data_IF_956098168058
#
_entry.id   IF_956098168058
#
_cell.length_a   1.000
_cell.length_b   1.000
_cell.length_c   1.000
_cell.angle_alpha   90.00
_cell.angle_beta   90.00
_cell.angle_gamma   90.00
#
_symmetry.space_group_name_H-M   'P 1'
#
loop_
_entity.id
_entity.type
_entity.pdbx_description
1 polymer ?
#
# COMPACT_ATOMS: atom_id res chain seq x y z
N UNK A 1 -36.96 37.53 -26.50
CA UNK A 1 -35.73 38.83 -27.09
C UNK A 1 -35.35 39.33 -26.43
N UNK A 2 -33.65 38.84 -26.26
CA UNK A 2 -32.59 39.66 -26.10
C UNK A 2 -31.47 38.99 -26.48
N UNK A 3 -30.57 39.48 -27.10
CA UNK A 3 -29.33 39.03 -27.96
C UNK A 3 -28.61 38.56 -27.09
N UNK A 4 -27.44 37.06 -27.89
CA UNK A 4 -26.03 37.39 -27.21
C UNK A 4 -24.90 37.94 -28.52
N UNK A 5 -24.20 38.26 -27.79
CA UNK A 5 -22.78 37.29 -27.78
C UNK A 5 -21.24 38.22 -27.86
N UNK A 6 -20.31 38.09 -28.39
CA UNK A 6 -19.02 36.97 -27.73
C UNK A 6 -18.36 37.04 -26.82
N UNK A 7 -17.30 36.04 -26.18
CA UNK A 7 -15.51 35.87 -26.75
C UNK A 7 -14.50 36.60 -25.64
N UNK A 8 -14.10 35.49 -24.83
CA UNK A 8 -12.03 35.29 -24.85
C UNK A 8 -12.30 34.49 -24.27
N UNK A 9 -11.80 33.36 -23.44
CA UNK A 9 -10.87 32.27 -24.76
C UNK A 9 -9.47 31.89 -23.58
N UNK A 10 -9.78 30.55 -22.93
CA UNK A 10 -8.33 29.59 -22.81
C UNK A 10 -7.73 29.87 -21.66
N UNK A 11 -6.99 28.39 -21.00
CA UNK A 11 -6.57 27.63 -20.85
C UNK A 11 -6.63 26.50 -19.52
N UNK A 12 -6.79 25.18 -19.85
CA UNK A 12 -6.52 24.54 -18.40
C UNK A 12 -5.64 23.68 -18.64
N UNK A 13 -4.96 23.91 -17.77
CA UNK A 13 -3.22 23.42 -17.54
C UNK A 13 -3.95 22.00 -17.14
N UNK A 14 -3.68 20.58 -18.20
CA UNK A 14 -3.11 19.53 -18.15
C UNK A 14 -1.47 19.65 -17.36
N UNK A 15 -1.63 18.38 -16.28
CA UNK A 15 -0.63 18.21 -16.02
C UNK A 15 -0.33 16.81 -16.52
N UNK A 16 0.30 16.73 -17.85
CA UNK A 16 0.99 15.05 -18.21
C UNK A 16 2.68 14.68 -17.45
N UNK A 17 2.62 13.55 -16.82
CA UNK A 17 3.71 13.22 -16.28
C UNK A 17 5.00 12.71 -17.06
N UNK A 18 5.83 13.42 -17.86
CA UNK A 18 7.14 12.79 -18.16
C UNK A 18 8.06 12.32 -17.32
N UNK A 19 8.31 11.39 -16.87
CA UNK A 19 9.20 10.77 -16.44
C UNK A 19 10.34 10.59 -17.01
N UNK A 20 11.92 11.44 -16.57
CA UNK A 20 12.99 11.22 -17.21
C UNK A 20 14.06 11.45 -16.02
N UNK A 21 14.71 10.27 -15.86
CA UNK A 21 15.92 9.54 -15.04
C UNK A 21 17.13 10.57 -14.76
N UNK A 22 18.01 10.96 -13.80
CA UNK A 22 19.16 11.60 -13.29
C UNK A 22 19.52 12.22 -12.80
N UNK A 23 20.14 12.28 -11.67
CA UNK A 23 20.70 13.34 -10.36
C UNK A 23 21.53 14.37 -11.93
N UNK A 24 21.07 15.65 -11.34
CA UNK A 24 21.86 16.65 -11.10
C UNK A 24 21.68 17.63 -10.45
N UNK A 25 22.10 18.18 -9.43
CA UNK A 25 21.90 19.56 -8.12
C UNK A 25 20.62 20.62 -8.66
N UNK A 26 20.40 21.37 -7.80
CA UNK A 26 19.59 22.30 -8.29
C UNK A 26 20.36 23.88 -8.31
N UNK A 27 21.51 24.40 -9.09
CA UNK A 27 21.72 25.81 -9.10
C UNK A 27 20.37 26.41 -9.86
N UNK A 28 19.64 27.08 -9.11
CA UNK A 28 19.13 28.03 -9.29
C UNK A 28 19.59 29.50 -10.16
N UNK A 29 19.62 29.46 -11.52
CA UNK A 29 20.27 30.57 -11.89
C UNK A 29 19.39 31.41 -12.94
N UNK A 30 18.72 32.50 -12.72
CA UNK A 30 17.73 32.93 -14.51
C UNK A 30 17.06 33.65 -13.77
N UNK A 31 16.09 34.69 -13.20
CA UNK A 31 15.37 35.43 -13.24
C UNK A 31 15.36 37.14 -13.12
N UNK A 32 16.43 37.83 -13.64
CA UNK A 32 16.63 38.61 -14.25
C UNK A 32 15.97 39.92 -15.15
N UNK A 33 15.02 40.18 -14.93
CA UNK A 33 14.42 41.71 -15.30
C UNK A 33 13.51 42.06 -15.04
N UNK A 34 13.45 42.47 -13.87
CA UNK A 34 12.27 43.24 -13.31
C UNK A 34 12.98 44.63 -13.03
N UNK A 35 12.99 45.68 -14.23
CA UNK A 35 13.63 46.81 -14.29
C UNK A 35 12.51 47.47 -13.90
N UNK A 36 11.97 48.27 -12.06
CA UNK A 36 11.23 48.71 -11.35
C UNK A 36 11.92 50.07 -11.94
N UNK A 37 10.68 50.86 -12.34
CA UNK A 37 10.35 52.70 -12.13
C UNK A 37 9.52 52.57 -10.91
N UNK A 38 9.69 52.30 -9.83
CA UNK A 38 8.79 52.84 -8.66
C UNK A 38 9.79 54.01 -8.15
N UNK A 39 8.94 54.63 -6.97
CA UNK A 39 9.62 55.68 -6.87
C UNK A 39 10.09 55.73 -5.28
N UNK A 40 11.46 56.35 -4.86
CA UNK A 40 12.03 56.16 -3.60
C UNK A 40 11.64 56.62 -2.54
N UNK A 41 10.90 55.54 -1.26
CA UNK A 41 10.28 56.63 -0.19
C UNK A 41 11.84 57.11 0.51
N UNK A 42 10.77 58.32 1.06
CA UNK A 42 11.93 59.47 1.31
C UNK A 42 11.95 59.36 3.10
N UNK A 43 12.02 58.34 3.60
CA UNK A 43 12.32 58.75 5.30
C UNK A 43 12.46 57.04 5.86
N UNK A 44 14.12 57.38 6.53
CA UNK A 44 14.95 55.91 6.50
C UNK A 44 14.43 55.87 8.58
N UNK A 45 13.01 55.92 8.73
CA UNK A 45 12.73 55.53 10.34
C UNK A 45 11.80 54.70 10.38
N UNK A 46 10.69 53.87 9.56
CA UNK A 46 9.79 52.78 9.63
C UNK A 46 10.52 51.57 9.59
N UNK A 47 11.49 50.91 9.03
CA UNK A 47 11.82 49.87 8.71
C UNK A 47 12.99 49.02 10.24
N UNK A 48 13.01 50.18 10.77
CA UNK A 48 13.45 49.88 12.24
C UNK A 48 12.83 49.49 13.34
N UNK A 49 11.50 50.02 13.03
CA UNK A 49 10.13 49.34 14.12
C UNK A 49 9.99 48.33 13.86
N UNK A 50 10.13 47.94 12.73
CA UNK A 50 9.34 46.57 11.98
C UNK A 50 10.51 45.12 12.28
N UNK A 51 11.75 45.62 11.86
CA UNK A 51 12.54 44.47 12.33
C UNK A 51 12.10 44.78 13.64
N UNK A 52 12.29 45.12 14.73
CA UNK A 52 12.42 45.06 15.98
C UNK A 52 11.19 44.68 16.83
N UNK A 53 10.17 44.73 15.96
CA UNK A 53 9.00 44.33 16.37
C UNK A 53 9.07 43.01 16.16
N UNK A 54 9.40 42.16 15.01
CA UNK A 54 10.04 40.89 14.12
C UNK A 54 10.76 40.40 15.18
N UNK A 55 11.86 41.18 16.08
CA UNK A 55 12.81 40.50 17.26
C UNK A 55 12.54 40.25 18.15
N UNK A 56 11.63 41.27 18.35
CA UNK A 56 11.26 40.91 20.11
C UNK A 56 9.85 40.01 20.29
N UNK A 57 9.19 39.94 19.21
CA UNK A 57 8.17 38.25 18.37
C UNK A 57 8.81 37.06 18.79
N UNK A 58 9.98 37.00 17.93
CA UNK A 58 11.19 35.88 17.77
C UNK A 58 11.17 35.52 19.11
N UNK A 59 11.68 36.32 19.99
CA UNK A 59 12.81 35.99 21.60
C UNK A 59 11.21 35.89 22.10
N UNK A 60 10.22 36.57 22.20
CA UNK A 60 8.55 36.15 22.97
C UNK A 60 8.69 34.43 22.81
N UNK A 61 8.62 34.30 21.97
CA UNK A 61 7.70 33.19 21.41
C UNK A 61 9.13 31.92 21.87
N UNK A 62 10.38 32.36 21.61
CA UNK A 62 11.56 31.38 21.90
C UNK A 62 11.67 31.62 24.01
N UNK A 63 11.48 32.39 24.21
CA UNK A 63 11.07 32.64 25.58
C UNK A 63 9.93 31.46 26.78
N UNK A 64 9.14 31.50 25.71
CA UNK A 64 8.01 30.75 26.23
C UNK A 64 7.60 29.03 25.58
N UNK A 65 8.65 28.67 24.99
CA UNK A 65 8.26 27.14 24.48
C UNK A 65 9.13 26.38 25.92
N UNK A 66 8.31 25.39 26.92
CA UNK A 66 9.15 24.59 27.64
C UNK A 66 9.94 23.72 27.19
N UNK A 67 10.88 24.17 27.39
CA UNK A 67 12.00 22.49 26.55
C UNK A 67 11.06 21.49 27.59
N UNK A 68 11.07 20.67 26.54
CA UNK A 68 10.54 19.13 27.07
C UNK A 68 11.74 18.59 26.75
N UNK A 69 12.56 18.77 27.97
CA UNK A 69 13.52 17.84 28.05
C UNK A 69 13.25 16.26 28.44
N UNK A 70 13.52 15.50 27.42
CA UNK A 70 13.21 14.05 27.36
C UNK A 70 14.05 13.46 28.57
N UNK A 71 13.07 13.66 29.73
CA UNK A 71 14.17 13.00 31.21
C UNK A 71 14.28 11.16 30.32
N UNK A 72 15.25 10.98 30.23
CA UNK A 72 15.56 9.48 29.91
C UNK A 72 15.57 9.20 31.95
N UNK A 73 14.61 9.36 32.70
CA UNK A 73 14.75 8.31 33.62
C UNK A 73 16.04 7.13 33.36
N UNK A 74 16.82 6.98 33.99
CA UNK A 74 17.19 5.55 33.64
C UNK A 74 16.75 4.57 34.40
N UNK A 75 15.62 3.58 33.92
CA UNK A 75 15.06 2.85 34.11
C UNK A 75 15.81 1.53 33.79
N UNK A 76 16.32 1.66 34.83
CA UNK A 76 17.27 0.29 35.37
C UNK A 76 16.33 -0.37 35.54
N UNK A 77 15.83 -1.36 34.47
CA UNK A 77 14.84 -2.19 34.79
C UNK A 77 15.75 -3.79 35.10
N UNK A 78 15.95 -3.76 36.09
CA UNK A 78 16.35 -5.18 36.44
C UNK A 78 15.35 -6.36 35.72
N UNK A 79 16.19 -6.38 34.19
CA UNK A 79 15.30 -7.90 33.49
C UNK A 79 15.26 -8.99 33.97
N UNK A 80 13.95 -8.88 34.96
CA UNK A 80 13.36 -10.49 34.54
C UNK A 80 13.53 -11.34 33.90
N UNK A 81 14.36 -12.35 34.33
CA UNK A 81 14.47 -13.35 33.36
C UNK A 81 13.38 -13.20 32.19
N UNK A 82 13.69 -13.04 30.80
CA UNK A 82 12.13 -13.43 30.23
C UNK A 82 12.13 -14.57 30.11
N UNK A 83 10.53 -14.95 30.27
CA UNK A 83 10.19 -16.35 30.08
C UNK A 83 10.14 -16.41 28.62
N UNK A 84 11.24 -17.85 28.88
CA UNK A 84 11.28 -18.20 27.69
C UNK A 84 10.60 -18.93 26.95
N UNK A 85 11.00 -18.51 25.24
CA UNK A 85 9.68 -18.76 24.55
C UNK A 85 9.18 -20.33 24.41
N UNK A 86 8.00 -20.91 24.38
CA UNK A 86 7.30 -21.97 24.51
C UNK A 86 8.06 -22.94 23.63
N UNK A 87 8.37 -23.82 23.97
CA UNK A 87 9.16 -25.09 22.66
C UNK A 87 8.06 -25.29 22.05
N UNK A 88 8.07 -25.25 20.93
CA UNK A 88 7.11 -25.59 19.57
C UNK A 88 7.46 -27.17 18.92
N UNK A 89 6.29 -27.78 19.33
CA UNK A 89 7.15 -29.53 18.57
C UNK A 89 6.06 -29.78 17.61
N UNK A 90 6.47 -29.97 16.61
CA UNK A 90 6.01 -29.92 15.07
C UNK A 90 5.52 -31.48 15.22
N UNK A 91 3.89 -31.82 15.19
CA UNK A 91 3.05 -32.96 14.58
C UNK A 91 2.49 -33.19 13.35
N UNK A 92 2.33 -34.21 12.68
CA UNK A 92 1.66 -34.37 11.28
C UNK A 92 0.24 -34.12 11.75
N UNK A 93 -0.26 -33.19 10.52
CA UNK A 93 -1.89 -33.26 10.44
C UNK A 93 -1.72 -33.94 9.31
N UNK A 94 -3.54 -33.83 8.99
CA UNK A 94 -4.06 -34.60 7.45
C UNK A 94 -3.53 -34.46 6.60
N UNK A 95 -2.78 -35.13 5.66
CA UNK A 95 -2.24 -34.92 4.13
C UNK A 95 -2.91 -33.96 3.08
N UNK A 96 -2.59 -33.38 2.65
CA UNK A 96 -2.78 -32.21 1.24
C UNK A 96 -3.58 -33.40 0.57
N UNK A 97 -5.21 -32.89 0.15
CA UNK A 97 -5.42 -34.06 -0.87
C UNK A 97 -4.63 -34.23 -2.07
N UNK A 98 -4.00 -33.16 -2.50
CA UNK A 98 -2.69 -34.06 -3.71
C UNK A 98 -1.27 -33.35 -3.36
N UNK A 99 -0.31 -33.68 -4.21
CA UNK A 99 0.60 -33.11 -4.01
C UNK A 99 0.96 -31.72 -4.73
N UNK A 100 1.17 -30.70 -3.86
CA UNK A 100 1.36 -29.13 -4.54
C UNK A 100 2.71 -28.52 -4.01
N UNK A 101 2.99 -27.30 -4.49
CA UNK A 101 4.06 -26.30 -4.67
C UNK A 101 3.99 -25.38 -5.17
N UNK A 102 4.35 -24.28 -4.34
CA UNK A 102 4.29 -22.87 -4.89
C UNK A 102 2.48 -22.63 -4.39
N UNK A 103 1.77 -23.39 -3.60
CA UNK A 103 0.38 -23.01 -3.36
C UNK A 103 0.68 -22.00 -2.24
N UNK A 104 0.06 -20.57 -2.86
CA UNK A 104 -0.91 -20.08 -1.94
C UNK A 104 -1.56 -20.03 -0.93
N UNK A 105 -1.03 -19.38 0.46
CA UNK A 105 -2.22 -20.26 1.68
C UNK A 105 -2.77 -18.57 2.18
N UNK A 106 -3.96 -18.69 2.14
CA UNK A 106 -4.52 -17.48 3.30
C UNK A 106 -5.34 -18.00 4.42
N UNK A 107 -5.13 -17.28 5.80
CA UNK A 107 -5.81 -18.09 7.14
C UNK A 107 -7.13 -16.75 7.43
N UNK A 108 -8.70 -17.27 7.15
CA UNK A 108 -9.91 -16.92 7.65
C UNK A 108 -10.52 -17.95 8.11
N UNK A 109 -10.94 -17.03 9.26
CA UNK A 109 -12.10 -17.56 10.45
C UNK A 109 -11.57 -18.74 10.76
N UNK A 110 -10.30 -19.26 11.22
CA UNK A 110 -9.68 -20.37 11.91
C UNK A 110 -9.48 -21.52 10.91
N UNK A 111 -9.42 -21.09 9.53
CA UNK A 111 -9.41 -22.19 8.69
C UNK A 111 -8.09 -22.04 7.72
N UNK A 112 -7.00 -22.46 6.66
CA UNK A 112 -5.93 -22.30 6.15
C UNK A 112 -6.96 -22.98 4.72
N UNK A 113 -6.80 -21.47 4.10
CA UNK A 113 -7.28 -21.58 2.50
C UNK A 113 -6.36 -21.54 1.79
N UNK A 114 -6.02 -22.68 0.90
CA UNK A 114 -4.97 -23.53 -0.02
C UNK A 114 -5.60 -23.14 -1.29
N UNK A 115 -4.72 -22.05 -2.34
CA UNK A 115 -4.96 -22.28 -3.67
C UNK A 115 -3.82 -22.65 -4.58
N UNK A 116 -4.91 -23.59 -5.77
CA UNK A 116 -3.80 -23.50 -6.84
C UNK A 116 -2.51 -24.06 -6.41
N UNK A 117 -1.63 -23.64 -7.57
CA UNK A 117 -0.31 -23.91 -6.94
C UNK A 117 0.42 -24.87 -8.44
N UNK A 118 1.61 -25.58 -8.25
CA UNK A 118 1.81 -26.15 -9.09
C UNK A 118 1.50 -27.76 -8.52
N UNK A 119 0.90 -28.27 -9.40
CA UNK A 119 1.56 -30.18 -9.13
C UNK A 119 2.67 -30.80 -9.80
N UNK A 120 2.58 -32.14 -9.27
CA UNK A 120 3.72 -32.48 -10.09
C UNK A 120 4.72 -32.57 -10.79
N UNK A 121 3.99 -31.99 -12.04
CA UNK A 121 3.86 -32.27 -13.39
C UNK A 121 4.36 -30.88 -13.56
N UNK A 122 4.28 -30.06 -12.50
CA UNK A 122 4.25 -28.18 -12.78
C UNK A 122 3.73 -27.91 -13.59
N UNK A 123 2.51 -28.26 -13.93
CA UNK A 123 1.03 -27.80 -14.15
C UNK A 123 0.91 -26.97 -12.69
N UNK A 124 0.18 -25.71 -13.27
CA UNK A 124 -0.37 -24.85 -12.43
C UNK A 124 -2.08 -25.72 -12.78
N UNK A 125 -2.54 -25.67 -11.00
CA UNK A 125 -3.35 -25.97 -10.43
C UNK A 125 -4.94 -24.88 -9.93
N UNK A 126 -5.92 -25.22 -10.31
CA UNK A 126 -6.76 -24.13 -9.81
C UNK A 126 -7.61 -24.60 -8.89
N UNK A 127 -7.29 -26.08 -8.39
CA UNK A 127 -7.79 -26.28 -7.41
C UNK A 127 -8.10 -25.15 -5.72
N UNK A 128 -9.02 -25.15 -4.94
CA UNK A 128 -9.05 -24.44 -3.55
C UNK A 128 -9.76 -26.01 -2.29
N UNK A 129 -8.41 -25.99 -1.50
CA UNK A 129 -8.56 -27.07 -0.13
C UNK A 129 -8.63 -26.28 0.92
N UNK A 130 -9.41 -26.08 1.55
CA UNK A 130 -9.62 -25.66 3.26
C UNK A 130 -9.72 -26.31 3.80
N UNK A 131 -8.63 -26.12 4.66
CA UNK A 131 -7.80 -26.97 6.03
C UNK A 131 -8.44 -25.99 7.33
N UNK A 132 -9.35 -27.49 7.98
CA UNK A 132 -10.30 -27.12 9.39
C UNK A 132 -9.15 -27.67 10.50
N UNK A 133 -8.52 -27.22 11.32
CA UNK A 133 -7.62 -27.35 12.21
C UNK A 133 -8.29 -28.21 13.07
N UNK A 134 -9.14 -27.69 13.48
CA UNK A 134 -10.51 -28.23 14.98
C UNK A 134 -10.64 -30.11 14.19
N UNK A 135 -11.19 -30.09 13.30
CA UNK A 135 -11.19 -31.23 12.84
C UNK A 135 -10.22 -32.14 12.32
N UNK A 136 -9.20 -31.48 11.66
CA UNK A 136 -7.74 -31.87 11.03
C UNK A 136 -8.27 -32.97 9.78
N UNK A 137 -9.10 -32.21 9.00
CA UNK A 137 -9.38 -31.56 7.64
C UNK A 137 -9.76 -31.44 6.19
N UNK A 138 -9.63 -31.69 5.32
CA UNK A 138 -10.07 -31.02 4.44
C UNK A 138 -10.91 -31.24 3.34
N UNK A 139 -11.35 -29.53 3.33
CA UNK A 139 -12.57 -29.40 2.55
C UNK A 139 -12.40 -28.99 1.34
N UNK A 140 -12.87 -29.40 0.12
CA UNK A 140 -12.89 -29.05 -1.56
C UNK A 140 -13.94 -27.66 -1.73
N UNK A 141 -13.01 -27.01 -1.91
CA UNK A 141 -14.06 -25.22 -3.07
C UNK A 141 -14.29 -25.52 -4.18
N UNK A 142 -15.00 -24.32 -4.48
CA UNK A 142 -15.03 -24.16 -6.16
C UNK A 142 -13.74 -23.49 -6.26
N UNK A 143 -13.56 -24.18 -7.85
CA UNK A 143 -12.11 -23.93 -8.23
C UNK A 143 -12.34 -22.57 -8.79
N UNK A 144 -10.74 -21.89 -8.76
CA UNK A 144 -10.83 -21.04 -9.53
C UNK A 144 -11.01 -20.97 -10.88
N UNK A 145 -11.49 -19.75 -11.64
CA UNK A 145 -11.56 -19.08 -12.88
C UNK A 145 -10.32 -19.98 -13.81
N UNK A 146 -8.93 -19.54 -13.05
CA UNK A 146 -8.08 -20.19 -14.16
C UNK A 146 -6.92 -20.83 -13.00
N UNK A 147 -6.19 -21.47 -13.96
CA UNK A 147 -4.77 -22.31 -13.37
C UNK A 147 -3.68 -21.20 -12.96
N UNK A 148 -3.60 -21.21 -11.47
CA UNK A 148 -3.08 -20.28 -11.06
C UNK A 148 -1.79 -20.60 -9.69
N UNK A 149 -0.40 -20.29 -9.82
CA UNK A 149 0.76 -21.07 -9.28
C UNK A 149 1.42 -18.90 -8.68
N UNK A 150 2.14 -19.27 -7.57
CA UNK A 150 2.58 -18.22 -7.42
C UNK A 150 1.82 -16.49 -6.74
N UNK A 151 0.99 -16.82 -6.23
CA UNK A 151 -0.34 -16.20 -5.27
C UNK A 151 0.12 -15.40 -4.70
N UNK A 152 -0.29 -14.29 -4.34
CA UNK A 152 0.00 -13.32 -2.75
C UNK A 152 -1.68 -13.20 -2.42
N UNK A 153 -2.02 -13.94 -1.57
CA UNK A 153 -3.51 -13.62 -1.51
C UNK A 153 -3.95 -12.54 -0.47
N UNK A 154 -4.77 -11.73 -0.40
CA UNK A 154 -4.66 -10.79 0.90
C UNK A 154 -6.27 -11.09 1.15
N UNK A 155 -6.77 -10.95 2.43
CA UNK A 155 -8.26 -11.03 2.80
C UNK A 155 -8.70 -9.80 3.50
N UNK A 156 -9.60 -9.93 3.86
CA UNK A 156 -10.71 -8.74 4.22
C UNK A 156 -11.22 -9.28 5.45
N UNK A 157 -11.58 -10.76 5.62
CA UNK A 157 -12.13 -11.60 6.55
C UNK A 157 -13.85 -12.28 5.71
N UNK A 158 -13.51 -11.67 4.63
CA UNK A 158 -14.90 -12.06 3.55
C UNK A 158 -14.96 -12.29 2.31
N UNK A 159 -13.57 -11.52 1.78
CA UNK A 159 -13.11 -11.56 0.45
C UNK A 159 -11.50 -12.29 0.86
N UNK A 160 -11.16 -13.34 -0.36
CA UNK A 160 -10.23 -12.95 -0.50
C UNK A 160 -9.64 -12.80 -2.28
N UNK A 161 -8.73 -11.70 -2.23
CA UNK A 161 -8.10 -10.82 -3.47
C UNK A 161 -6.86 -12.15 -3.91
N UNK A 162 -6.67 -12.10 -4.98
CA UNK A 162 -5.84 -12.22 -6.01
C UNK A 162 -5.71 -11.47 -7.43
N UNK A 163 -4.02 -11.10 -7.45
CA UNK A 163 -3.51 -9.98 -8.48
C UNK A 163 -2.45 -10.57 -9.15
N UNK A 164 -2.26 -11.26 -9.98
CA UNK A 164 -0.99 -11.77 -11.10
C UNK A 164 -0.80 -13.05 -10.72
N UNK A 165 -0.28 -13.63 -11.00
CA UNK A 165 0.86 -15.23 -11.03
C UNK A 165 1.02 -15.32 -11.97
N UNK A 166 1.56 -17.24 -11.94
CA UNK A 166 1.60 -17.76 -13.04
C UNK A 166 0.54 -18.52 -13.83
N UNK A 167 0.41 -18.66 -15.24
CA UNK A 167 -0.44 -19.87 -15.78
C UNK A 167 0.36 -20.78 -16.35
N UNK A 168 -0.56 -21.89 -16.48
CA UNK A 168 0.16 -23.27 -17.06
C UNK A 168 1.00 -24.22 -16.64
N UNK A 169 1.87 -24.56 -17.33
CA UNK A 169 3.36 -25.33 -17.00
C UNK A 169 4.12 -24.23 -16.66
N UNK A 170 5.25 -24.71 -15.38
CA UNK A 170 6.30 -24.00 -15.54
C UNK A 170 7.78 -24.68 -16.72
N UNK A 171 8.16 -23.67 -17.49
CA UNK A 171 7.71 -22.06 -17.10
C UNK A 171 6.38 -21.57 -18.07
N UNK A 172 5.53 -20.53 -16.81
CA UNK A 172 4.63 -20.68 -17.80
C UNK A 172 4.42 -19.02 -17.74
N UNK A 173 3.52 -18.10 -18.13
CA UNK A 173 3.74 -16.66 -19.00
C UNK A 173 2.86 -16.26 -17.42
N UNK A 174 3.33 -15.06 -17.21
CA UNK A 174 2.61 -14.25 -15.90
C UNK A 174 1.51 -13.73 -16.93
N UNK A 175 0.31 -13.56 -15.32
CA UNK A 175 -1.02 -12.88 -15.69
C UNK A 175 -1.26 -11.44 -14.85
N UNK A 176 -1.71 -10.45 -15.23
CA UNK A 176 -2.34 -9.16 -14.67
C UNK A 176 -4.09 -9.54 -14.25
N UNK A 177 -4.61 -10.84 -14.71
CA UNK A 177 -5.76 -10.89 -13.94
C UNK A 177 -5.57 -10.56 -11.94
N UNK A 178 -6.95 -10.09 -12.03
CA UNK A 178 -7.08 -9.98 -10.31
C UNK A 178 -8.64 -10.32 -10.05
N UNK A 179 -8.34 -11.41 -8.99
CA UNK A 179 -9.68 -12.20 -9.08
C UNK A 179 -9.87 -11.85 -7.53
N UNK A 180 -11.77 -11.87 -7.60
CA UNK A 180 -12.18 -12.48 -5.63
C UNK A 180 -12.75 -13.47 -5.16
N UNK A 181 -12.18 -13.88 -3.88
CA UNK A 181 -13.10 -14.83 -3.88
C UNK A 181 -13.97 -15.01 -2.48
N UNK A 182 -15.51 -14.80 -2.82
CA UNK A 182 -16.18 -14.81 -1.85
C UNK A 182 -16.38 -15.84 -0.77
N UNK A 183 -15.80 -16.10 0.72
CA UNK A 183 -15.96 -16.68 1.16
C UNK A 183 -16.88 -17.60 2.06
N UNK A 184 -18.14 -16.92 1.97
CA UNK A 184 -19.35 -17.21 2.25
C UNK A 184 -20.46 -17.94 1.28
N UNK A 185 -20.00 -17.00 0.35
CA UNK A 185 -20.68 -17.56 -1.29
C UNK A 185 -20.13 -18.70 -1.86
N UNK A 186 -18.89 -19.11 -1.65
CA UNK A 186 -17.65 -19.65 -2.50
C UNK A 186 -18.07 -19.27 -4.10
N UNK A 187 -18.13 -18.13 -4.02
CA UNK A 187 -18.03 -17.70 -5.82
C UNK A 187 -16.85 -16.80 -5.69
N UNK A 188 -16.43 -16.89 -7.43
CA UNK A 188 -15.65 -16.20 -7.84
C UNK A 188 -16.23 -14.98 -8.79
N UNK A 189 -15.10 -13.66 -8.67
CA UNK A 189 -15.82 -12.57 -9.54
C UNK A 189 -13.97 -12.04 -9.26
N UNK A 190 -14.21 -11.49 -11.34
CA UNK A 190 -13.43 -10.72 -11.34
C UNK A 190 -13.36 -9.54 -11.08
N UNK A 191 -12.11 -8.84 -10.73
CA UNK A 191 -12.24 -7.39 -10.55
C UNK A 191 -10.92 -6.69 -11.56
N UNK A 192 -11.54 -5.72 -11.71
CA UNK A 192 -10.43 -4.69 -12.78
C UNK A 192 -8.78 -5.13 -12.85
N UNK A 193 -8.71 -5.82 -13.78
CA UNK A 193 -6.96 -6.10 -13.63
C UNK A 193 -6.79 -4.54 -13.67
N UNK A 194 -5.03 -4.54 -13.13
CA UNK A 194 -4.12 -3.41 -13.55
C UNK A 194 -3.58 -3.29 -15.10
N UNK A 195 -4.24 -2.85 -15.61
CA UNK A 195 -3.96 -2.32 -17.11
C UNK A 195 -2.34 -1.43 -16.85
N UNK A 196 -1.54 -2.32 -16.74
CA UNK A 196 -0.21 -1.71 -16.67
C UNK A 196 1.06 -2.64 -16.63
N UNK A 197 1.46 -3.31 -17.97
CA UNK A 197 2.38 -4.39 -17.67
C UNK A 197 3.49 -4.19 -16.37
N UNK A 198 3.56 -4.55 -15.10
CA UNK A 198 4.14 -4.67 -14.00
C UNK A 198 4.46 -5.87 -13.63
N UNK A 199 5.64 -6.06 -13.27
CA UNK A 199 5.77 -7.84 -12.15
C UNK A 199 5.21 -8.05 -11.58
N UNK A 200 4.32 -8.84 -11.56
CA UNK A 200 3.62 -8.97 -10.39
C UNK A 200 4.23 -10.76 -9.61
N UNK A 201 5.58 -10.17 -9.32
CA UNK A 201 6.44 -11.33 -8.38
C UNK A 201 6.71 -10.78 -6.97
N UNK A 202 6.29 -11.69 -6.05
CA UNK A 202 5.94 -10.94 -4.58
C UNK A 202 6.82 -10.08 -4.30
N UNK A 203 6.02 -8.60 -3.40
CA UNK A 203 7.06 -7.44 -2.90
C UNK A 203 6.27 -6.69 -3.14
N UNK A 204 5.19 -6.12 -2.90
CA UNK A 204 4.50 -4.32 -3.39
C UNK A 204 3.14 -4.46 -4.15
N UNK A 205 2.43 -5.56 -3.83
CA UNK A 205 1.10 -4.95 -4.19
C UNK A 205 0.82 -4.78 -3.24
N UNK A 206 0.65 -3.29 -3.12
CA UNK A 206 0.01 -2.34 -1.69
C UNK A 206 -1.50 -2.28 -2.53
N UNK A 207 -2.72 -3.67 -1.91
CA UNK A 207 -3.90 -3.28 -1.63
C UNK A 207 -4.35 -2.93 -0.58
N UNK A 208 -4.58 -1.18 -0.73
CA UNK A 208 -4.44 -0.50 0.57
C UNK A 208 -5.95 -0.39 0.78
N UNK A 209 -6.43 -1.28 1.61
CA UNK A 209 -7.72 -1.31 2.15
C UNK A 209 -7.64 0.10 3.00
N UNK A 210 -8.07 1.17 2.55
CA UNK A 210 -8.40 2.28 3.18
C UNK A 210 -9.83 2.18 3.89
N UNK A 211 -9.88 1.79 5.31
CA UNK A 211 -10.52 1.52 6.25
C UNK A 211 -11.33 2.86 6.27
N UNK A 212 -12.65 3.07 6.10
CA UNK A 212 -13.15 4.02 6.44
C UNK A 212 -14.02 4.00 7.23
N UNK A 213 -13.65 4.25 8.56
CA UNK A 213 -14.20 4.26 9.82
C UNK A 213 -15.18 4.97 9.82
N UNK A 214 -16.77 3.97 9.60
CA UNK A 214 -17.91 4.91 9.82
C UNK A 214 -18.62 4.97 11.09
N UNK A 215 -18.00 6.32 12.18
CA UNK A 215 -18.32 6.33 13.31
C UNK A 215 -19.99 6.30 13.31
N UNK A 216 -20.81 5.39 14.18
CA UNK A 216 -22.24 4.83 13.91
C UNK A 216 -22.48 6.46 15.27
N UNK A 217 -23.60 7.31 14.93
CA UNK A 217 -23.94 7.91 15.73
C UNK A 217 -25.39 6.91 16.20
#
# INVERSE_FOLDING_TARGET
MSKGYPILGTKSCVFESAVQKHNFLPACRGLQSLRGNLPQPTRPMEFANMLYRYRVLLIIVALNVPSISRTEEPVAAKASKADAWPTLVWKKAAPSPFARVESPAAVVNNKIYLFGGFTENLEASNQIDVYDPASDSWTRKKDMPTRLTHLNPASDGKTIWFAGGFKGKHPGPVTHEVWKYGIASDTWSAAAGTAGGGWAGGGRTQITLLWRLQSRS
#
